data_IF_908601383674
#
_entry.id   IF_908601383674
#
_cell.length_a   1.000
_cell.length_b   1.000
_cell.length_c   1.000
_cell.angle_alpha   90.00
_cell.angle_beta   90.00
_cell.angle_gamma   90.00
#
_symmetry.space_group_name_H-M   'P 1'
#
loop_
_entity.id
_entity.type
_entity.pdbx_description
1 polymer ?
#
# COMPACT_ATOMS: atom_id res chain seq x y z
N UNK A 1 -0.79 -4.78 -15.18
CA UNK A 1 0.02 -3.35 -15.46
C UNK A 1 1.25 -3.53 -15.86
N UNK A 2 2.07 -3.58 -16.47
CA UNK A 2 3.45 -4.03 -17.04
C UNK A 2 4.42 -2.28 -16.48
N UNK A 3 5.42 -3.17 -15.91
CA UNK A 3 6.93 -2.63 -15.12
C UNK A 3 8.21 -2.87 -16.18
N UNK A 4 8.24 -2.42 -17.40
CA UNK A 4 9.21 -2.53 -18.48
C UNK A 4 9.94 -1.07 -17.90
N UNK A 5 9.18 0.00 -17.70
CA UNK A 5 10.06 1.26 -17.77
C UNK A 5 10.82 1.41 -15.59
N UNK A 6 10.49 0.07 -14.86
CA UNK A 6 10.83 -0.02 -13.73
C UNK A 6 12.03 -1.03 -13.25
N UNK A 7 11.97 -2.18 -14.17
CA UNK A 7 12.66 -3.61 -13.94
C UNK A 7 13.26 -2.99 -15.51
N UNK A 8 14.47 -3.62 -15.17
CA UNK A 8 15.51 -4.15 -16.26
C UNK A 8 14.64 -5.65 -16.46
N UNK A 9 14.45 -5.63 -18.35
CA UNK A 9 14.16 -7.22 -18.33
C UNK A 9 15.23 -8.20 -18.97
N UNK A 10 15.08 -9.60 -19.03
CA UNK A 10 15.91 -10.64 -19.50
C UNK A 10 17.30 -10.76 -19.04
N UNK A 11 17.44 -9.93 -17.77
CA UNK A 11 18.50 -10.69 -17.43
C UNK A 11 17.97 -10.36 -15.53
N UNK A 12 18.75 -10.90 -14.10
CA UNK A 12 18.85 -10.92 -13.07
C UNK A 12 19.15 -9.60 -12.67
N UNK A 13 18.31 -8.48 -12.02
CA UNK A 13 18.94 -7.89 -11.20
C UNK A 13 18.59 -7.31 -9.61
N UNK A 14 19.15 -6.75 -9.01
CA UNK A 14 18.64 -5.94 -7.62
C UNK A 14 18.15 -4.63 -7.37
N UNK A 15 17.78 -4.59 -6.33
CA UNK A 15 17.19 -3.20 -6.02
C UNK A 15 17.46 -2.09 -6.86
N UNK A 16 19.21 -2.27 -6.96
CA UNK A 16 19.65 -0.61 -7.01
C UNK A 16 19.62 -0.77 -8.40
N UNK A 17 19.28 -1.69 -9.45
CA UNK A 17 18.80 -1.25 -10.68
C UNK A 17 17.22 -1.04 -10.88
N UNK A 18 16.86 -1.01 -10.22
CA UNK A 18 15.06 -0.53 -9.87
C UNK A 18 15.12 1.04 -10.60
N UNK A 19 14.20 1.10 -11.27
CA UNK A 19 13.96 2.31 -12.06
C UNK A 19 12.69 3.15 -10.69
N UNK A 20 12.20 4.04 -11.53
CA UNK A 20 11.38 5.25 -10.56
C UNK A 20 9.69 4.47 -10.87
N UNK A 21 9.08 4.10 -10.06
CA UNK A 21 7.71 3.55 -10.18
C UNK A 21 6.76 5.33 -10.02
N UNK A 22 5.96 5.26 -10.91
CA UNK A 22 5.09 5.57 -11.13
C UNK A 22 3.91 5.99 -9.92
N UNK A 23 3.55 6.58 -9.41
CA UNK A 23 2.39 6.96 -8.71
C UNK A 23 1.43 6.20 -8.46
N UNK A 24 1.08 5.44 -9.65
CA UNK A 24 0.05 4.77 -10.04
C UNK A 24 0.56 2.79 -9.90
N UNK A 25 1.88 2.90 -10.12
CA UNK A 25 2.57 1.51 -9.85
C UNK A 25 2.83 1.30 -8.59
N UNK A 26 2.44 0.04 -8.64
CA UNK A 26 2.69 -1.07 -7.22
C UNK A 26 3.04 -2.00 -7.63
N UNK A 27 3.08 -2.98 -6.42
CA UNK A 27 3.77 -4.53 -6.97
C UNK A 27 1.79 -5.17 -6.51
N UNK A 28 1.43 -6.00 -7.21
CA UNK A 28 0.50 -6.30 -6.83
C UNK A 28 0.80 -8.16 -6.43
N UNK A 29 0.26 -8.88 -5.52
CA UNK A 29 0.22 -10.11 -5.15
C UNK A 29 0.47 -11.03 -6.61
N UNK A 30 -0.63 -10.79 -7.57
CA UNK A 30 -1.01 -11.49 -8.89
C UNK A 30 0.37 -11.35 -9.59
N UNK A 31 1.17 -10.96 -9.43
CA UNK A 31 2.08 -10.04 -9.90
C UNK A 31 3.38 -10.31 -9.52
N UNK A 32 3.77 -11.03 -8.30
CA UNK A 32 4.50 -11.12 -7.75
C UNK A 32 5.03 -13.20 -7.55
N UNK A 33 6.22 -13.79 -7.59
CA UNK A 33 6.44 -14.96 -7.46
C UNK A 33 7.61 -15.08 -5.88
N UNK A 34 7.64 -15.54 -5.07
CA UNK A 34 8.45 -15.91 -4.27
C UNK A 34 9.18 -16.65 -4.38
N UNK A 35 10.43 -17.13 -4.22
CA UNK A 35 10.91 -18.46 -3.74
C UNK A 35 10.25 -19.01 -2.09
N UNK A 36 9.84 -20.04 -2.17
CA UNK A 36 9.17 -20.08 -0.77
C UNK A 36 9.70 -20.61 -0.11
N UNK A 37 11.30 -21.16 -0.19
CA UNK A 37 12.41 -21.01 1.23
C UNK A 37 12.27 -19.53 1.77
N UNK A 38 12.39 -18.38 0.66
CA UNK A 38 12.43 -17.26 1.54
C UNK A 38 11.08 -16.83 2.40
N UNK A 39 9.81 -16.99 1.65
CA UNK A 39 8.89 -17.18 3.09
C UNK A 39 8.90 -17.48 4.25
N UNK A 40 9.37 -18.99 4.07
CA UNK A 40 9.72 -19.99 4.84
C UNK A 40 10.77 -19.56 6.05
N UNK A 41 11.70 -18.86 5.48
CA UNK A 41 12.79 -18.76 6.42
C UNK A 41 12.87 -17.36 6.89
N UNK A 42 11.43 -16.21 6.45
CA UNK A 42 11.06 -15.39 7.31
C UNK A 42 10.18 -15.77 8.36
N UNK A 43 9.65 -16.86 8.25
CA UNK A 43 8.48 -17.43 9.06
C UNK A 43 7.06 -16.56 8.73
N UNK A 44 7.17 -15.68 7.13
CA UNK A 44 6.01 -15.01 6.91
C UNK A 44 4.41 -15.82 7.45
N UNK A 45 3.76 -14.86 8.45
CA UNK A 45 1.99 -15.11 8.50
C UNK A 45 1.81 -14.01 7.91
N UNK A 46 0.44 -14.30 7.13
CA UNK A 46 -0.73 -13.41 7.15
C UNK A 46 -1.68 -13.88 8.21
N UNK A 47 -2.00 -12.73 8.08
CA UNK A 47 -3.46 -12.59 8.90
C UNK A 47 -4.39 -13.44 8.06
N UNK A 48 -5.51 -14.48 9.31
CA UNK A 48 -6.42 -15.03 9.13
C UNK A 48 -7.47 -14.45 8.73
N UNK A 49 -8.38 -14.72 8.39
CA UNK A 49 -9.87 -14.44 8.05
C UNK A 49 -9.68 -12.70 7.38
N UNK A 50 -8.57 -12.40 6.95
CA UNK A 50 -8.46 -11.02 6.78
C UNK A 50 -8.39 -10.54 5.20
N UNK A 51 -9.08 -9.77 4.53
CA UNK A 51 -9.14 -8.97 3.29
C UNK A 51 -7.57 -8.07 3.65
N UNK A 52 -7.01 -7.88 2.30
CA UNK A 52 -6.29 -6.87 1.75
C UNK A 52 -4.97 -7.56 2.50
N UNK A 53 -4.55 -8.99 2.88
CA UNK A 53 -3.38 -9.88 3.33
C UNK A 53 -2.28 -9.77 2.00
N UNK A 54 -2.81 -9.39 0.73
CA UNK A 54 -1.97 -9.50 -0.47
C UNK A 54 -0.72 -8.53 -0.21
N UNK A 55 -1.60 -6.97 0.80
CA UNK A 55 -0.17 -6.22 0.76
C UNK A 55 0.67 -6.77 1.80
N UNK A 56 0.15 -7.60 2.55
CA UNK A 56 1.05 -8.11 3.38
C UNK A 56 2.35 -9.02 2.78
N UNK A 57 1.52 -9.78 2.06
CA UNK A 57 2.67 -10.57 1.04
C UNK A 57 3.81 -9.98 0.28
N UNK A 58 3.35 -9.05 -0.34
CA UNK A 58 4.18 -8.59 -1.49
C UNK A 58 5.01 -7.42 -0.43
N UNK A 59 4.48 -7.12 0.49
CA UNK A 59 5.38 -5.76 1.39
C UNK A 59 6.31 -6.50 1.99
N UNK A 60 6.15 -7.13 3.13
CA UNK A 60 7.00 -7.64 3.86
C UNK A 60 7.96 -8.58 3.93
N UNK A 61 8.41 -9.12 2.44
CA UNK A 61 9.37 -9.95 2.49
C UNK A 61 10.36 -9.20 1.47
N UNK A 62 9.83 -7.59 1.39
CA UNK A 62 10.79 -7.25 0.05
C UNK A 62 12.51 -6.68 0.54
N UNK A 63 12.40 -6.92 2.03
CA UNK A 63 14.18 -6.23 2.74
C UNK A 63 14.59 -7.91 2.17
N UNK A 64 13.80 -8.81 2.19
CA UNK A 64 15.00 -9.76 2.22
C UNK A 64 15.06 -10.76 0.39
N UNK A 65 14.47 -9.86 -0.25
CA UNK A 65 14.63 -9.91 -1.58
C UNK A 65 16.19 -9.30 -2.35
N UNK A 66 17.02 -10.07 -2.66
CA UNK A 66 18.31 -9.78 -3.05
C UNK A 66 18.90 -9.50 -4.80
N UNK A 67 17.76 -10.56 -5.31
CA UNK A 67 17.71 -10.91 -6.94
C UNK A 67 17.10 -11.08 -7.29
N UNK A 68 15.98 -10.37 -8.16
CA UNK A 68 14.67 -10.60 -9.04
C UNK A 68 14.81 -10.58 -10.71
N UNK A 69 13.84 -11.01 -11.46
CA UNK A 69 13.67 -11.35 -12.20
C UNK A 69 12.46 -10.86 -12.90
N UNK A 70 12.34 -9.84 -14.04
CA UNK A 70 11.34 -9.58 -14.52
C UNK A 70 10.61 -10.38 -16.33
N UNK A 71 9.60 -10.90 -16.27
CA UNK A 71 9.32 -11.42 -17.13
C UNK A 71 7.91 -10.55 -17.58
N UNK A 72 7.74 -9.66 -19.07
CA UNK A 72 6.99 -9.04 -19.74
C UNK A 72 6.24 -10.22 -20.69
N UNK A 73 5.55 -10.75 -18.82
CA UNK A 73 4.15 -11.90 -19.89
C UNK A 73 3.23 -11.58 -19.11
N UNK A 74 1.84 -11.71 -20.19
CA UNK A 74 0.61 -11.84 -19.40
C UNK A 74 0.18 -13.34 -18.53
N UNK A 75 0.85 -13.60 -17.51
CA UNK A 75 0.58 -14.87 -16.98
C UNK A 75 -0.95 -14.57 -16.02
N UNK A 76 -1.06 -13.60 -15.79
CA UNK A 76 -2.40 -13.24 -14.58
C UNK A 76 -3.52 -12.02 -15.41
N UNK A 77 -4.65 -12.76 -15.73
CA UNK A 77 -5.38 -11.83 -16.33
C UNK A 77 -6.96 -11.62 -15.44
N UNK A 78 -6.45 -10.22 -14.82
CA UNK A 78 -7.55 -10.09 -13.45
C UNK A 78 -9.01 -9.38 -14.41
N UNK A 79 -10.05 -10.01 -13.90
CA UNK A 79 -11.62 -9.68 -14.80
C UNK A 79 -12.14 -8.57 -13.36
N UNK A 80 -12.02 -6.74 -14.22
CA UNK A 80 -12.29 -5.92 -13.46
C UNK A 80 -14.11 -5.68 -13.75
N UNK A 81 -14.74 -5.24 -13.01
CA UNK A 81 -15.77 -4.62 -12.96
C UNK A 81 -17.36 -5.45 -12.71
N UNK A 82 -16.65 -6.22 -11.43
CA UNK A 82 -17.89 -7.51 -10.76
C UNK A 82 -18.13 -6.67 -9.82
N UNK A 83 -19.26 -6.67 -9.02
CA UNK A 83 -19.86 -5.53 -8.03
C UNK A 83 -19.40 -6.29 -6.54
N UNK A 84 -18.90 -7.53 -6.47
CA UNK A 84 -18.26 -8.33 -5.80
C UNK A 84 -17.12 -8.35 -5.45
N UNK A 85 -15.97 -7.23 -5.84
CA UNK A 85 -14.93 -7.03 -6.06
C UNK A 85 -14.63 -6.39 -4.60
N UNK A 86 -13.64 -6.76 -4.35
CA UNK A 86 -13.02 -6.55 -2.44
C UNK A 86 -12.95 -5.75 -2.79
N UNK A 87 -12.31 -4.11 -4.39
CA UNK A 87 -11.93 -2.94 -4.20
C UNK A 87 -13.42 -2.59 -4.79
N UNK A 88 -14.17 -2.78 -4.21
CA UNK A 88 -15.23 -2.01 -4.15
C UNK A 88 -15.33 -1.07 -3.14
N UNK A 89 -15.79 0.51 -3.43
CA UNK A 89 -15.99 1.39 -1.96
C UNK A 89 -17.21 0.99 -1.10
N UNK A 90 -18.18 -0.01 -1.79
CA UNK A 90 -19.09 -0.41 -0.37
C UNK A 90 -18.40 -1.70 0.18
N UNK A 91 -17.46 -2.46 -0.04
CA UNK A 91 -17.34 -3.44 0.47
C UNK A 91 -15.97 -3.17 0.92
N UNK A 92 -15.21 -2.23 0.96
CA UNK A 92 -13.73 -1.55 1.23
C UNK A 92 -14.96 -0.54 2.64
N UNK A 93 -15.43 -0.11 2.87
CA UNK A 93 -15.85 0.70 3.81
C UNK A 93 -16.44 -0.55 4.69
N UNK A 94 -17.39 -1.28 4.30
CA UNK A 94 -17.84 -2.63 5.59
C UNK A 94 -16.63 -3.59 6.02
N UNK A 95 -15.33 -3.34 5.17
CA UNK A 95 -14.06 -3.78 5.67
C UNK A 95 -13.24 -2.85 6.20
N UNK A 96 -12.94 -1.87 6.83
CA UNK A 96 -12.14 -1.01 6.92
C UNK A 96 -11.48 -1.11 7.80
N UNK A 97 -11.86 -2.11 8.60
CA UNK A 97 -11.42 -2.52 10.31
C UNK A 97 -10.25 -3.41 9.75
N UNK A 98 -10.50 -4.23 8.36
CA UNK A 98 -9.52 -4.85 8.22
C UNK A 98 -8.57 -4.65 7.79
N UNK A 99 -8.95 -3.46 6.37
CA UNK A 99 -7.78 -2.59 5.93
C UNK A 99 -6.61 -2.12 7.28
N UNK A 100 -7.22 -0.92 7.87
CA UNK A 100 -6.86 -0.75 9.51
C UNK A 100 -5.95 -1.94 9.71
N UNK A 101 -6.34 -3.26 10.34
CA UNK A 101 -5.31 -4.38 10.35
C UNK A 101 -4.14 -4.52 9.68
N UNK A 102 -4.00 -4.60 8.35
CA UNK A 102 -3.55 -5.15 7.51
C UNK A 102 -2.02 -3.92 7.24
N UNK A 103 -2.56 -2.48 7.35
CA UNK A 103 -1.51 -1.44 7.48
C UNK A 103 -0.84 -1.12 8.51
N UNK A 104 -1.82 -1.62 9.87
CA UNK A 104 -0.89 -1.95 11.22
C UNK A 104 0.03 -3.31 11.06
N UNK A 105 0.11 -4.07 10.72
CA UNK A 105 0.98 -5.37 10.26
C UNK A 105 1.85 -4.77 9.90
N UNK A 106 1.51 -4.36 8.60
CA UNK A 106 2.95 -3.74 7.69
C UNK A 106 3.83 -2.76 8.12
N UNK A 107 3.08 -1.92 9.12
CA UNK A 107 3.84 -1.04 9.91
C UNK A 107 4.60 -1.49 11.02
N UNK A 108 4.10 -3.02 11.82
CA UNK A 108 5.22 -3.71 12.86
C UNK A 108 6.03 -4.42 12.23
N UNK A 109 6.27 -4.95 10.74
CA UNK A 109 6.74 -6.04 10.30
C UNK A 109 8.13 -5.62 9.67
N UNK A 110 8.11 -4.15 9.35
CA UNK A 110 9.30 -3.23 9.05
C UNK A 110 9.30 -2.38 9.19
N UNK A 111 10.77 -2.50 9.92
CA UNK A 111 11.38 -0.87 10.52
C UNK A 111 12.27 -0.23 9.12
N UNK A 112 11.94 0.88 8.59
CA UNK A 112 12.26 1.14 7.08
C UNK A 112 14.07 2.05 7.49
N UNK A 113 13.82 2.09 8.62
CA UNK A 113 15.42 2.60 8.59
C UNK A 113 15.96 1.99 8.96
N UNK A 114 15.81 0.36 9.15
CA UNK A 114 16.96 -1.01 8.86
C UNK A 114 17.35 -0.81 7.16
N UNK A 115 16.29 -0.54 6.54
CA UNK A 115 16.64 -0.66 4.99
C UNK A 115 17.55 -0.19 4.55
N UNK A 116 18.26 -0.70 3.92
CA UNK A 116 19.94 0.01 3.64
C UNK A 116 20.20 0.76 2.34
N UNK A 117 19.25 -0.17 1.36
CA UNK A 117 18.90 0.42 -0.11
C UNK A 117 17.95 1.09 -0.20
N UNK A 118 18.38 2.57 -0.76
CA UNK A 118 17.45 3.70 -1.04
C UNK A 118 16.55 3.60 -1.62
N UNK A 119 16.73 3.00 -2.91
CA UNK A 119 15.35 2.37 -3.82
C UNK A 119 14.33 1.51 -3.14
N UNK A 120 14.96 0.67 -2.97
CA UNK A 120 13.76 0.11 -1.75
C UNK A 120 13.04 0.66 -1.05
N UNK A 121 13.65 1.15 0.37
CA UNK A 121 13.45 1.93 1.47
C UNK A 121 12.29 2.97 0.76
N UNK A 122 12.96 3.48 -0.45
CA UNK A 122 11.86 4.90 -1.08
C UNK A 122 10.49 4.18 -1.42
N UNK A 123 10.77 3.21 -2.36
CA UNK A 123 9.21 2.54 -2.76
C UNK A 123 8.29 1.54 -1.29
N UNK A 124 9.12 0.95 -0.33
CA UNK A 124 8.45 0.73 0.65
C UNK A 124 7.59 2.05 1.37
N UNK A 125 8.33 3.14 1.39
CA UNK A 125 7.66 4.18 1.93
C UNK A 125 6.35 5.03 1.05
N UNK A 126 6.71 4.76 -0.05
CA UNK A 126 5.74 5.08 -0.90
C UNK A 126 4.26 4.29 -0.76
N UNK A 127 4.85 2.66 -0.77
CA UNK A 127 3.56 2.00 -0.29
C UNK A 127 3.04 2.19 0.97
N UNK A 128 3.85 2.61 1.67
CA UNK A 128 3.27 2.64 3.03
C UNK A 128 2.13 3.55 3.36
N UNK A 129 2.47 4.97 2.83
CA UNK A 129 2.11 5.85 2.32
C UNK A 129 0.82 6.40 1.76
N UNK A 130 0.94 5.03 0.72
CA UNK A 130 -0.77 4.75 0.15
C UNK A 130 -1.58 4.06 1.21
N UNK A 131 -1.17 3.24 1.96
CA UNK A 131 -2.05 2.15 2.94
C UNK A 131 -2.27 3.58 3.78
N UNK A 132 -1.46 3.97 4.21
CA UNK A 132 -2.55 5.25 5.07
C UNK A 132 -3.54 6.23 4.10
N UNK A 133 -3.29 6.56 3.19
CA UNK A 133 -4.32 7.26 2.73
C UNK A 133 -5.16 6.83 2.20
N UNK A 134 -5.39 4.90 1.90
CA UNK A 134 -6.52 4.15 1.84
C UNK A 134 -7.51 4.63 2.96
N UNK A 135 -7.04 4.06 4.17
CA UNK A 135 -7.62 4.29 5.59
C UNK A 135 -8.03 5.55 5.94
N UNK A 136 -6.91 6.66 5.78
CA UNK A 136 -7.66 8.09 5.85
C UNK A 136 -8.59 8.41 5.35
N UNK A 137 -8.89 8.49 4.02
CA UNK A 137 -9.84 8.71 2.74
C UNK A 137 -11.15 7.67 3.08
N UNK A 138 -11.03 6.27 3.44
CA UNK A 138 -12.47 5.53 3.34
C UNK A 138 -13.35 5.45 4.73
N UNK A 139 -12.04 6.26 5.95
CA UNK A 139 -12.66 6.11 6.97
C UNK A 139 -13.51 7.43 6.98
N UNK A 140 -13.02 8.60 5.79
CA UNK A 140 -13.56 9.68 5.96
C UNK A 140 -14.55 9.85 5.13
N UNK A 141 -14.93 8.73 4.31
CA UNK A 141 -16.46 8.81 3.45
C UNK A 141 -18.04 8.89 3.92
N UNK A 142 -17.94 7.67 5.31
CA UNK A 142 -18.55 8.24 6.38
C UNK A 142 -18.22 8.84 7.54
N UNK A 143 -19.18 9.97 7.37
CA UNK A 143 -18.45 10.92 8.66
C UNK A 143 -19.09 10.80 9.99
N UNK A 144 -18.78 9.90 10.41
CA UNK A 144 -19.07 9.14 11.88
C UNK A 144 -18.03 9.47 12.63
N UNK A 145 -18.42 10.18 13.82
CA UNK A 145 -17.17 9.84 15.00
C UNK A 145 -16.47 8.85 15.30
N UNK A 146 -16.81 7.87 15.05
CA UNK A 146 -15.84 6.83 15.41
C UNK A 146 -14.89 6.63 14.14
N UNK A 147 -15.46 6.75 13.08
CA UNK A 147 -14.66 6.61 11.81
C UNK A 147 -13.74 7.77 11.89
N UNK A 148 -13.80 8.95 12.68
CA UNK A 148 -12.61 9.68 12.58
C UNK A 148 -11.58 9.34 14.20
N UNK A 149 -12.22 8.73 14.96
CA UNK A 149 -11.24 8.20 15.93
C UNK A 149 -10.55 6.87 15.78
N UNK A 150 -11.52 6.02 14.91
CA UNK A 150 -10.61 4.94 14.04
C UNK A 150 -9.37 5.72 13.62
N UNK A 151 -9.40 6.76 12.65
CA UNK A 151 -8.56 7.46 11.25
C UNK A 151 -7.21 8.07 12.54
N UNK A 152 -7.59 8.65 13.74
CA UNK A 152 -6.69 9.60 14.40
C UNK A 152 -6.01 7.79 15.40
N UNK A 153 -6.11 7.21 15.60
CA UNK A 153 -6.08 5.89 15.94
C UNK A 153 -4.78 5.04 15.61
N UNK A 154 -4.98 4.96 14.00
CA UNK A 154 -4.02 4.51 12.69
C UNK A 154 -2.78 5.51 12.70
N UNK A 155 -2.98 6.83 12.70
CA UNK A 155 -1.87 7.70 12.87
C UNK A 155 -1.37 7.89 14.22
N UNK A 156 -1.92 7.86 15.29
CA UNK A 156 -1.39 7.57 16.32
C UNK A 156 -0.15 6.32 16.70
N UNK A 157 -0.73 5.49 16.39
CA UNK A 157 -0.52 3.95 15.99
C UNK A 157 0.55 4.11 15.52
N UNK A 158 0.94 4.65 14.36
CA UNK A 158 2.29 4.73 13.52
C UNK A 158 3.47 5.73 14.43
N UNK A 159 2.28 7.19 14.79
CA UNK A 159 3.92 7.87 15.54
C UNK A 159 4.05 7.19 16.93
N UNK A 160 3.83 6.47 17.61
CA UNK A 160 4.16 5.90 18.72
C UNK A 160 5.07 4.78 18.24
N UNK A 161 4.65 4.17 17.21
CA UNK A 161 6.10 3.25 16.23
C UNK A 161 7.19 3.45 16.07
N UNK A 162 7.21 4.58 15.13
CA UNK A 162 8.26 5.60 14.52
C UNK A 162 7.93 7.12 14.05
N UNK A 163 7.96 7.89 15.03
CA UNK A 163 7.91 9.33 14.97
C UNK A 163 8.41 9.90 13.79
N UNK A 164 9.26 9.43 13.27
CA UNK A 164 10.17 9.86 12.59
C UNK A 164 9.32 9.46 11.13
N UNK A 165 9.09 8.59 10.31
CA UNK A 165 8.19 8.01 9.20
C UNK A 165 6.96 8.34 9.85
N UNK A 166 6.47 8.62 11.12
CA UNK A 166 4.81 9.32 11.46
C UNK A 166 4.88 10.92 10.40
N UNK A 167 5.71 11.54 10.86
CA UNK A 167 6.42 13.09 10.02
C UNK A 167 6.56 13.14 8.56
N UNK A 168 7.16 11.77 7.87
CA UNK A 168 7.84 11.55 6.50
C UNK A 168 6.17 11.68 6.12
N UNK A 169 5.33 10.72 6.62
CA UNK A 169 4.10 9.80 5.61
C UNK A 169 2.83 11.46 5.59
N UNK A 170 2.87 11.86 6.70
CA UNK A 170 1.62 12.77 7.10
C UNK A 170 1.95 14.18 5.88
N UNK A 171 3.38 14.25 5.49
CA UNK A 171 3.21 15.43 4.69
C UNK A 171 3.85 15.08 3.46
N UNK A 172 3.45 13.65 3.33
CA UNK A 172 3.45 13.42 1.70
C UNK A 172 2.11 13.65 0.80
N UNK A 173 2.42 14.56 -0.33
CA UNK A 173 1.29 14.89 -1.25
C UNK A 173 -0.19 14.42 -0.80
N UNK A 174 -0.19 12.81 -0.82
CA UNK A 174 -1.26 12.32 -0.39
C UNK A 174 -1.93 12.18 0.50
N UNK A 175 -1.67 12.40 1.44
CA UNK A 175 -1.34 12.49 3.07
C UNK A 175 -1.84 13.69 3.32
N UNK A 176 -1.12 14.85 2.73
CA UNK A 176 -1.66 15.82 3.12
C UNK A 176 -3.01 16.48 2.89
N UNK A 177 -3.40 15.88 1.95
CA UNK A 177 -4.67 16.74 1.12
C UNK A 177 -5.77 15.62 1.69
N UNK A 178 -5.21 14.46 1.82
CA UNK A 178 -6.54 14.12 2.89
C UNK A 178 -6.70 13.84 4.55
N UNK A 179 -5.68 14.51 5.02
CA UNK A 179 -5.55 14.69 6.14
C UNK A 179 -5.98 16.23 6.69
N UNK A 180 -6.32 17.70 6.00
CA UNK A 180 -6.67 18.43 6.42
C UNK A 180 -7.98 18.06 6.87
N UNK A 181 -7.58 19.34 8.65
CA UNK A 181 -8.97 18.85 9.40
C UNK A 181 -9.80 19.91 9.59
N UNK A 182 -10.00 20.29 8.09
CA UNK A 182 -11.37 21.05 8.04
C UNK A 182 -12.25 20.52 7.53
N UNK A 183 -13.75 20.77 7.20
CA UNK A 183 -14.71 19.83 6.48
C UNK A 183 -14.30 20.49 4.99
N UNK A 184 -13.83 21.63 4.99
CA UNK A 184 -13.97 21.48 3.39
C UNK A 184 -12.77 21.12 2.67
N UNK A 185 -11.92 20.54 3.73
CA UNK A 185 -10.46 20.11 3.42
C UNK A 185 -10.79 18.52 3.53
N UNK A 186 -11.47 17.83 3.62
CA UNK A 186 -12.25 17.17 3.82
C UNK A 186 -13.07 16.38 2.19
N UNK A 187 -13.88 17.81 2.42
CA UNK A 187 -14.90 17.42 0.86
C UNK A 187 -13.41 17.72 -0.21
N UNK A 188 -12.64 18.29 -0.41
CA UNK A 188 -11.27 18.21 -0.98
C UNK A 188 -10.72 17.09 -1.53
N UNK A 189 -10.35 16.57 -0.53
CA UNK A 189 -9.90 14.85 -0.30
C UNK A 189 -10.38 13.98 -1.00
N UNK A 190 -12.14 14.00 -0.93
CA UNK A 190 -12.76 13.06 -0.92
C UNK A 190 -12.84 13.35 -2.68
N UNK A 191 -13.30 14.53 -3.01
CA UNK A 191 -13.22 14.74 -4.46
C UNK A 191 -12.01 14.40 -5.58
N UNK A 192 -10.92 14.82 -4.59
CA UNK A 192 -9.35 14.38 -5.09
C UNK A 192 -9.49 12.72 -5.35
N UNK A 193 -9.96 12.25 -4.74
CA UNK A 193 -9.83 10.55 -5.01
C UNK A 193 -10.84 10.14 -5.78
N UNK A 194 -12.32 10.67 -5.65
CA UNK A 194 -13.09 10.02 -7.06
C UNK A 194 -12.41 10.49 -8.42
N UNK A 195 -12.00 11.70 -8.39
CA UNK A 195 -10.87 12.64 -9.84
C UNK A 195 -9.97 11.67 -9.98
N UNK A 196 -9.19 11.20 -8.41
CA UNK A 196 -7.67 10.27 -9.22
C UNK A 196 -8.67 8.78 -9.70
N UNK A 197 -9.93 8.31 -8.97
CA UNK A 197 -10.65 7.12 -9.41
C UNK A 197 -10.77 7.29 -10.65
N UNK A 198 -11.38 8.07 -11.43
CA UNK A 198 -12.12 8.13 -12.72
C UNK A 198 -11.00 8.48 -13.84
N UNK A 199 -9.89 8.99 -13.43
CA UNK A 199 -8.44 9.21 -14.12
C UNK A 199 -7.56 7.54 -14.40
N UNK A 200 -7.79 7.39 -13.45
CA UNK A 200 -7.06 5.78 -12.94
C UNK A 200 -7.98 4.42 -13.30
N UNK A 201 -9.39 4.47 -13.70
CA UNK A 201 -10.10 3.43 -13.50
C UNK A 201 -9.85 2.38 -12.86
N UNK A 202 -9.08 2.72 -11.49
CA UNK A 202 -9.59 1.62 -10.57
C UNK A 202 -10.58 1.72 -9.61
N UNK A 203 -11.66 0.96 -9.50
CA UNK A 203 -12.99 0.59 -8.89
C UNK A 203 -12.89 0.51 -7.20
#
# INVERSE_FOLDING_TARGET
MRYTNVFPTDKEFGWSDVGHFRSSQYLLMHSVIYRTQLLRDMDLKLPEHCFYVDNVFVYVPLPHVQTMRYFDVDMYRYFIGRDDQSVNEKVMLSRIDQQIRVTKTMIDAVDLNTVENSHLRKYMHNYLSMMMCICSVFLRMEQTPENEEKRADVWAYLKAKDAKLYSQLKHTLLNAGTNIPTPLGRQFGLTAYHVAQKIFKFN
#
